data_IF_751595764935
#
_entry.id   IF_751595764935
#
_cell.length_a   1.000
_cell.length_b   1.000
_cell.length_c   1.000
_cell.angle_alpha   90.00
_cell.angle_beta   90.00
_cell.angle_gamma   90.00
#
_symmetry.space_group_name_H-M   'P 1'
#
loop_
_entity.id
_entity.type
_entity.pdbx_description
1 polymer ?
#
# COMPACT_ATOMS: atom_id res chain seq x y z
N UNK A 1 -23.99 21.10 59.49
CA UNK A 1 -24.61 20.94 60.63
C UNK A 1 -26.08 20.45 60.87
N UNK A 2 -26.28 19.42 61.90
CA UNK A 2 -27.85 18.31 61.61
C UNK A 2 -28.54 17.99 60.75
N UNK A 3 -28.58 16.36 60.85
CA UNK A 3 -29.38 15.77 61.50
C UNK A 3 -30.88 15.72 60.91
N UNK A 4 -31.63 14.88 60.87
CA UNK A 4 -32.33 13.44 60.78
C UNK A 4 -33.03 13.02 60.28
N UNK A 5 -33.40 11.43 59.56
CA UNK A 5 -33.14 10.49 60.12
C UNK A 5 -35.09 10.20 60.08
N UNK A 6 -35.52 9.46 59.96
CA UNK A 6 -36.61 8.37 60.35
C UNK A 6 -37.88 8.47 59.38
N UNK A 7 -37.88 7.22 58.92
CA UNK A 7 -39.52 6.50 59.21
C UNK A 7 -40.35 6.53 58.89
N UNK A 8 -41.54 5.72 58.32
CA UNK A 8 -41.47 4.69 57.94
C UNK A 8 -42.54 3.76 57.11
N UNK A 9 -41.96 2.43 57.08
CA UNK A 9 -43.35 1.33 56.61
C UNK A 9 -44.44 1.79 56.09
N UNK A 10 -45.33 0.79 55.85
CA UNK A 10 -46.22 0.18 56.29
C UNK A 10 -46.99 -0.90 54.74
N UNK A 11 -46.77 -2.65 55.41
CA UNK A 11 -47.54 -3.26 54.25
C UNK A 11 -48.81 -3.57 54.18
N UNK A 12 -49.30 -4.01 53.27
CA UNK A 12 -50.42 -5.01 53.37
C UNK A 12 -50.27 -5.94 51.94
N UNK A 13 -50.80 -7.00 52.41
CA UNK A 13 -51.20 -7.86 51.62
C UNK A 13 -52.63 -8.01 51.40
N UNK A 14 -53.13 -8.96 50.48
CA UNK A 14 -53.74 -9.72 50.15
C UNK A 14 -54.43 -10.38 48.99
N UNK A 15 -54.03 -11.30 48.41
CA UNK A 15 -54.93 -12.18 47.81
C UNK A 15 -56.59 -12.15 47.52
N UNK A 16 -57.33 -11.99 46.33
CA UNK A 16 -58.29 -13.45 45.96
C UNK A 16 -59.10 -12.98 44.62
N UNK A 17 -59.21 -14.15 43.94
CA UNK A 17 -59.94 -14.90 42.90
C UNK A 17 -60.19 -14.22 41.50
N UNK A 18 -60.86 -14.68 40.77
CA UNK A 18 -61.27 -16.20 40.58
C UNK A 18 -61.20 -16.16 38.72
N UNK A 19 -61.24 -17.38 38.54
CA UNK A 19 -61.40 -18.11 37.36
C UNK A 19 -62.48 -17.49 36.34
N UNK A 20 -62.79 -16.80 35.60
CA UNK A 20 -63.82 -16.78 34.13
C UNK A 20 -63.05 -17.33 32.77
N UNK A 21 -63.60 -18.03 31.71
CA UNK A 21 -63.34 -18.50 30.82
C UNK A 21 -64.25 -17.83 29.74
N UNK A 22 -62.67 -17.39 28.43
CA UNK A 22 -63.74 -16.39 27.44
C UNK A 22 -62.60 -17.32 26.11
N UNK A 23 -63.73 -17.99 25.25
CA UNK A 23 -63.27 -18.92 24.00
C UNK A 23 -62.72 -17.82 23.06
N UNK A 24 -61.50 -17.86 22.45
CA UNK A 24 -60.94 -17.74 21.34
C UNK A 24 -61.29 -17.56 20.06
N UNK A 25 -60.86 -16.41 19.09
CA UNK A 25 -60.69 -16.47 17.71
C UNK A 25 -59.39 -16.46 17.22
N UNK A 26 -59.00 -17.78 16.75
CA UNK A 26 -57.90 -17.89 15.93
C UNK A 26 -57.65 -17.00 15.63
N UNK A 27 -56.55 -15.50 15.08
CA UNK A 27 -56.09 -15.22 13.82
C UNK A 27 -54.79 -15.65 13.55
N UNK A 28 -55.18 -16.51 12.27
CA UNK A 28 -53.81 -16.66 11.36
C UNK A 28 -53.49 -15.00 10.46
N UNK A 29 -52.10 -15.98 10.23
CA UNK A 29 -51.16 -14.85 9.25
C UNK A 29 -50.59 -13.41 9.32
N UNK A 30 -49.42 -13.44 8.84
CA UNK A 30 -48.56 -13.82 8.05
C UNK A 30 -47.07 -13.55 8.34
N UNK A 31 -46.41 -14.23 8.61
CA UNK A 31 -44.40 -14.14 8.78
C UNK A 31 -44.16 -13.70 7.85
N UNK A 32 -44.55 -13.35 6.64
CA UNK A 32 -44.16 -13.16 5.12
C UNK A 32 -43.32 -12.12 4.40
N UNK A 33 -42.92 -10.84 4.96
CA UNK A 33 -42.57 -9.87 4.77
C UNK A 33 -41.27 -9.05 5.07
N UNK A 34 -40.93 -9.27 6.81
CA UNK A 34 -39.82 -9.24 7.05
C UNK A 34 -39.01 -9.48 6.74
N UNK A 35 -39.05 -11.18 6.35
CA UNK A 35 -37.72 -11.58 5.75
C UNK A 35 -37.28 -11.35 4.56
N UNK A 36 -38.12 -11.24 3.73
CA UNK A 36 -37.77 -10.65 1.88
C UNK A 36 -36.80 -9.44 1.74
N UNK A 37 -36.86 -8.28 3.00
CA UNK A 37 -36.39 -7.17 2.47
C UNK A 37 -34.62 -7.24 3.57
N UNK A 38 -34.72 -8.46 4.21
CA UNK A 38 -33.19 -8.12 5.25
C UNK A 38 -32.72 -8.96 4.15
N UNK A 39 -33.04 -9.83 3.58
CA UNK A 39 -32.03 -10.59 2.36
C UNK A 39 -31.84 -10.05 1.09
N UNK A 40 -32.35 -9.34 0.69
CA UNK A 40 -32.53 -7.98 -0.44
C UNK A 40 -31.37 -7.08 0.43
N UNK A 41 -31.48 -6.52 1.14
CA UNK A 41 -30.10 -5.73 2.30
C UNK A 41 -29.01 -6.09 2.03
N UNK A 42 -29.23 -7.68 2.69
CA UNK A 42 -27.32 -8.82 2.77
C UNK A 42 -27.08 -8.63 1.36
N UNK A 43 -28.01 -9.10 0.52
CA UNK A 43 -27.04 -9.30 -1.04
C UNK A 43 -26.65 -7.81 -1.38
N UNK A 44 -27.27 -7.17 -1.42
CA UNK A 44 -26.83 -6.05 -1.84
C UNK A 44 -25.30 -5.40 -1.32
N UNK A 45 -25.06 -5.62 -0.16
CA UNK A 45 -23.92 -5.19 0.85
C UNK A 45 -22.86 -5.59 0.23
N UNK A 46 -23.16 -7.29 0.01
CA UNK A 46 -22.03 -8.70 -0.41
C UNK A 46 -21.65 -7.89 -1.82
N UNK A 47 -22.46 -7.65 -2.97
CA UNK A 47 -21.91 -7.55 -4.09
C UNK A 47 -21.44 -6.13 -4.23
N UNK A 48 -21.66 -4.96 -3.26
CA UNK A 48 -20.92 -3.64 -3.00
C UNK A 48 -19.45 -4.31 -2.80
N UNK A 49 -19.08 -5.15 -1.44
CA UNK A 49 -17.81 -5.31 -1.46
C UNK A 49 -17.01 -6.58 -2.13
N UNK A 50 -18.00 -7.24 -3.44
CA UNK A 50 -16.74 -7.71 -4.50
C UNK A 50 -16.56 -6.97 -5.33
N UNK A 51 -16.65 -5.63 -5.62
CA UNK A 51 -16.46 -4.57 -6.47
C UNK A 51 -15.14 -3.39 -6.31
N UNK A 52 -15.20 -4.01 -5.11
CA UNK A 52 -13.84 -3.31 -4.71
C UNK A 52 -13.14 -4.27 -4.75
N UNK A 53 -12.22 -5.20 -5.23
CA UNK A 53 -11.42 -6.04 -4.82
C UNK A 53 -10.67 -6.48 -6.07
N UNK A 54 -10.52 -5.37 -7.11
CA UNK A 54 -10.06 -5.20 -8.10
C UNK A 54 -8.52 -4.44 -7.56
N UNK A 55 -7.56 -5.08 -6.88
CA UNK A 55 -6.21 -4.56 -6.66
C UNK A 55 -5.59 -4.08 -8.26
N UNK A 56 -4.87 -2.80 -8.33
CA UNK A 56 -3.71 -3.03 -9.48
C UNK A 56 -3.35 -4.65 -10.04
N UNK A 57 -3.49 -5.08 -11.07
CA UNK A 57 -2.76 -6.40 -11.00
C UNK A 57 -1.47 -6.13 -10.92
N UNK A 58 -1.33 -7.13 -9.71
CA UNK A 58 0.22 -7.19 -9.03
C UNK A 58 0.68 -8.32 -10.25
N UNK A 59 0.71 -8.03 -11.52
CA UNK A 59 1.91 -8.67 -12.85
C UNK A 59 3.17 -8.60 -12.03
N UNK A 60 3.25 -10.17 -11.31
CA UNK A 60 4.96 -10.13 -11.19
C UNK A 60 6.05 -9.69 -12.55
N UNK A 61 6.98 -8.76 -12.22
CA UNK A 61 7.59 -8.19 -13.33
C UNK A 61 8.35 -9.29 -13.96
N UNK A 62 7.91 -9.06 -15.31
CA UNK A 62 7.86 -9.80 -15.82
C UNK A 62 9.78 -9.88 -16.53
N UNK A 63 9.95 -10.04 -17.55
CA UNK A 63 11.41 -9.92 -17.97
C UNK A 63 11.60 -9.67 -19.80
N UNK A 64 9.80 -8.53 -19.98
CA UNK A 64 9.48 -8.53 -21.41
C UNK A 64 10.22 -7.06 -21.40
N UNK A 65 10.01 -6.51 -22.97
CA UNK A 65 9.96 -5.06 -22.79
C UNK A 65 9.48 -4.56 -22.67
N UNK A 66 8.42 -4.51 -22.78
CA UNK A 66 7.43 -3.47 -21.47
C UNK A 66 8.08 -3.18 -19.97
N UNK A 67 8.54 -4.74 -19.31
CA UNK A 67 8.53 -4.28 -17.87
C UNK A 67 10.16 -3.25 -18.33
N UNK A 68 10.60 -3.78 -19.12
CA UNK A 68 11.75 -2.50 -19.37
C UNK A 68 11.80 -1.55 -19.47
N UNK A 69 10.42 -1.21 -20.55
CA UNK A 69 10.03 0.42 -20.64
C UNK A 69 9.71 1.02 -19.38
N UNK A 70 8.91 0.23 -18.39
CA UNK A 70 8.38 0.81 -17.29
C UNK A 70 9.88 1.07 -16.20
N UNK A 71 10.62 0.40 -16.36
CA UNK A 71 12.24 0.80 -15.67
C UNK A 71 12.81 1.72 -16.07
N UNK A 72 12.47 1.79 -17.00
CA UNK A 72 13.26 3.43 -18.06
C UNK A 72 13.05 4.82 -17.18
N UNK A 73 11.19 4.72 -17.11
CA UNK A 73 11.05 5.66 -16.99
C UNK A 73 11.04 5.75 -15.85
N UNK A 74 10.80 5.25 -14.90
CA UNK A 74 11.65 5.22 -13.19
C UNK A 74 12.83 5.66 -13.22
N UNK A 75 13.76 4.59 -13.66
CA UNK A 75 15.36 5.36 -13.60
C UNK A 75 15.64 6.95 -14.38
N UNK A 76 14.43 6.98 -15.44
CA UNK A 76 14.79 8.70 -15.76
C UNK A 76 14.29 9.80 -15.19
N UNK A 77 13.14 8.94 -14.33
CA UNK A 77 12.68 9.87 -13.81
C UNK A 77 11.99 9.60 -12.07
N UNK A 78 11.29 9.20 -11.96
CA UNK A 78 10.86 9.26 -10.30
C UNK A 78 11.97 8.69 -9.54
N UNK A 79 12.69 7.68 -10.23
CA UNK A 79 13.84 7.23 -9.08
C UNK A 79 15.09 8.21 -9.16
N UNK A 80 15.27 9.05 -10.53
CA UNK A 80 16.46 9.94 -9.95
C UNK A 80 17.19 9.87 -10.80
N UNK A 81 17.69 8.10 -10.91
CA UNK A 81 18.89 7.54 -10.90
C UNK A 81 19.89 8.06 -11.91
N UNK A 82 19.21 9.04 -13.19
CA UNK A 82 20.14 9.75 -13.91
C UNK A 82 20.79 10.80 -13.76
N UNK A 83 20.43 11.45 -12.47
CA UNK A 83 21.06 12.62 -11.70
C UNK A 83 22.63 12.55 -11.78
N UNK A 84 23.01 10.98 -11.18
CA UNK A 84 24.06 10.97 -10.62
C UNK A 84 24.74 9.45 -12.28
N UNK A 85 23.72 8.87 -12.59
CA UNK A 85 24.57 7.79 -13.30
C UNK A 85 23.78 8.16 -15.29
N UNK A 86 23.67 9.11 -14.94
CA UNK A 86 23.39 9.57 -16.23
C UNK A 86 21.96 9.22 -16.91
N UNK A 87 21.50 9.60 -18.03
CA UNK A 87 20.36 9.65 -19.19
C UNK A 87 20.56 8.32 -19.21
N UNK A 88 19.82 7.22 -19.25
CA UNK A 88 19.52 5.85 -19.66
C UNK A 88 20.92 5.06 -19.30
N UNK A 89 21.59 5.31 -17.91
CA UNK A 89 22.80 4.71 -17.84
C UNK A 89 24.30 5.10 -18.00
N UNK A 90 23.84 6.27 -19.03
CA UNK A 90 25.52 6.85 -19.38
C UNK A 90 26.14 7.44 -18.93
N UNK A 91 27.18 7.45 -18.21
CA UNK A 91 27.74 8.55 -17.24
C UNK A 91 27.59 9.64 -17.60
N UNK A 92 28.19 9.59 -18.44
CA UNK A 92 28.47 11.08 -19.53
C UNK A 92 27.34 12.15 -20.02
N UNK A 93 26.03 11.58 -19.97
CA UNK A 93 24.98 11.94 -20.30
C UNK A 93 24.31 12.37 -18.98
N UNK A 94 24.88 13.23 -18.18
CA UNK A 94 23.79 13.94 -16.92
C UNK A 94 22.88 14.94 -17.46
N UNK A 95 21.36 14.74 -17.04
CA UNK A 95 20.67 15.36 -17.52
C UNK A 95 20.53 16.69 -18.19
N UNK A 96 20.44 17.34 -18.80
CA UNK A 96 20.87 18.87 -19.26
C UNK A 96 20.49 20.04 -18.27
N UNK A 97 19.07 19.59 -17.76
CA UNK A 97 18.76 20.85 -16.63
C UNK A 97 19.19 20.68 -15.05
N UNK A 98 20.35 20.02 -15.26
CA UNK A 98 21.26 19.81 -13.69
C UNK A 98 21.70 20.84 -13.90
N UNK A 99 21.72 21.76 -12.81
CA UNK A 99 22.65 22.99 -12.36
C UNK A 99 24.61 22.65 -12.27
N UNK A 100 25.04 23.87 -12.58
CA UNK A 100 26.18 23.79 -12.86
C UNK A 100 26.83 23.04 -11.55
N UNK A 101 26.75 23.63 -10.64
CA UNK A 101 26.86 23.02 -9.05
C UNK A 101 26.79 21.57 -8.43
N UNK A 102 25.56 21.09 -9.31
CA UNK A 102 25.10 19.97 -9.17
C UNK A 102 26.16 18.61 -10.02
N UNK A 103 26.57 19.02 -11.07
CA UNK A 103 27.50 18.46 -12.17
C UNK A 103 28.52 18.34 -11.47
N UNK A 104 29.44 19.65 -10.66
CA UNK A 104 30.57 19.72 -10.24
C UNK A 104 30.44 19.07 -9.50
N UNK A 105 29.48 19.13 -8.44
CA UNK A 105 29.78 17.62 -7.07
C UNK A 105 30.01 16.67 -7.63
N UNK A 106 29.25 15.84 -8.61
CA UNK A 106 28.94 14.50 -9.14
C UNK A 106 30.34 14.30 -9.56
N UNK A 107 30.88 15.03 -10.33
CA UNK A 107 32.19 14.78 -10.80
C UNK A 107 33.45 14.40 -9.39
N UNK A 108 33.10 15.44 -8.69
CA UNK A 108 34.08 15.52 -7.63
C UNK A 108 33.65 14.08 -6.52
N UNK A 109 32.63 13.17 -6.65
CA UNK A 109 32.33 12.14 -5.76
C UNK A 109 33.44 11.25 -6.07
N UNK A 110 33.73 10.67 -4.66
CA UNK A 110 34.83 9.65 -4.54
C UNK A 110 34.23 8.40 -3.55
N UNK A 111 33.67 7.13 -4.50
CA UNK A 111 34.34 6.92 -5.35
C UNK A 111 33.15 7.44 -6.31
N UNK A 112 33.58 7.59 -8.01
CA UNK A 112 32.87 8.23 -8.55
C UNK A 112 31.18 6.97 -9.12
N UNK A 113 30.39 7.74 -9.23
CA UNK A 113 29.14 7.21 -9.75
C UNK A 113 29.63 6.08 -11.11
N UNK A 114 29.29 4.17 -10.90
CA UNK A 114 29.67 3.59 -12.28
C UNK A 114 29.27 4.21 -13.38
N UNK A 115 29.40 3.84 -14.33
CA UNK A 115 28.71 3.74 -15.93
C UNK A 115 27.96 2.57 -15.75
N UNK A 116 26.28 2.86 -15.76
CA UNK A 116 25.89 1.04 -15.88
C UNK A 116 25.74 0.58 -17.11
N UNK A 117 26.14 1.13 -18.32
CA UNK A 117 26.32 0.54 -19.54
C UNK A 117 27.90 -0.03 -19.53
N UNK A 118 28.57 0.12 -18.22
CA UNK A 118 29.76 -0.85 -18.74
C UNK A 118 30.32 -1.76 -17.88
N UNK A 119 29.20 -3.12 -18.37
CA UNK A 119 29.23 -4.16 -17.09
C UNK A 119 30.53 -4.69 -16.84
N UNK A 120 31.86 -4.97 -17.79
CA UNK A 120 32.87 -5.05 -16.96
C UNK A 120 32.91 -4.31 -15.87
N UNK A 121 32.94 -3.18 -15.25
CA UNK A 121 33.45 -2.14 -14.19
C UNK A 121 32.38 -2.63 -12.96
N UNK A 122 31.41 -3.26 -13.31
CA UNK A 122 30.25 -3.16 -12.44
C UNK A 122 29.74 -5.01 -11.43
N UNK A 123 30.29 -4.52 -10.07
CA UNK A 123 30.37 -5.55 -8.98
C UNK A 123 28.65 -6.13 -8.84
N UNK A 124 27.86 -5.73 -8.81
CA UNK A 124 26.72 -6.08 -8.50
C UNK A 124 26.39 -7.02 -9.75
N UNK A 125 25.99 -8.69 -9.49
CA UNK A 125 26.06 -9.39 -10.64
C UNK A 125 24.75 -9.61 -10.40
N UNK A 126 23.44 -9.71 -9.33
CA UNK A 126 22.49 -10.57 -9.27
C UNK A 126 21.27 -9.13 -9.03
N UNK A 127 20.16 -9.84 -9.55
CA UNK A 127 18.75 -9.04 -9.10
C UNK A 127 18.78 -8.24 -7.70
N UNK A 128 18.75 -9.55 -6.66
CA UNK A 128 18.97 -9.14 -5.43
C UNK A 128 19.96 -8.08 -4.57
N UNK A 129 21.19 -8.31 -5.17
CA UNK A 129 22.19 -7.53 -5.19
C UNK A 129 21.98 -5.82 -5.39
N UNK A 130 21.00 -5.76 -6.67
CA UNK A 130 20.75 -4.66 -7.03
C UNK A 130 19.84 -3.92 -6.15
N UNK A 131 18.28 -4.87 -5.95
CA UNK A 131 17.65 -3.97 -5.22
C UNK A 131 18.05 -4.16 -3.77
N UNK A 132 18.83 -4.65 -2.95
CA UNK A 132 19.79 -4.32 -1.79
C UNK A 132 20.42 -3.14 -1.55
N UNK A 133 20.92 -2.80 -2.79
CA UNK A 133 21.63 -1.45 -2.73
C UNK A 133 21.27 -0.22 -3.27
N UNK A 134 19.93 -0.57 -4.03
CA UNK A 134 18.90 0.73 -4.37
C UNK A 134 17.96 1.19 -3.27
N UNK A 135 18.27 -0.35 -2.15
CA UNK A 135 16.61 0.47 -1.16
C UNK A 135 17.54 0.71 0.08
N UNK A 136 18.74 0.19 0.33
CA UNK A 136 19.64 -0.09 1.24
C UNK A 136 21.17 1.50 1.06
N UNK A 137 21.04 1.90 0.01
CA UNK A 137 22.64 2.42 -0.74
C UNK A 137 23.73 1.86 -0.80
N UNK A 138 24.73 2.03 -0.85
CA UNK A 138 25.99 1.74 -1.36
C UNK A 138 26.89 2.30 0.00
N UNK A 139 27.16 1.67 0.97
CA UNK A 139 28.45 2.06 2.38
C UNK A 139 29.14 3.08 1.47
N UNK A 140 29.01 4.24 2.63
CA UNK A 140 30.76 4.63 2.05
C UNK A 140 30.79 5.42 0.57
N UNK A 141 29.43 5.70 0.15
CA UNK A 141 29.15 6.04 -1.47
C UNK A 141 28.49 7.24 -1.00
N UNK A 142 28.07 8.16 -2.23
CA UNK A 142 26.75 9.12 -2.38
C UNK A 142 25.81 8.59 -2.73
N UNK A 143 26.16 7.10 -2.89
CA UNK A 143 24.19 6.57 -3.17
C UNK A 143 23.93 6.37 -1.95
N UNK A 144 23.13 6.95 -1.38
CA UNK A 144 22.57 6.95 -0.01
C UNK A 144 20.77 6.20 -0.25
N UNK A 145 20.71 5.37 0.90
CA UNK A 145 19.49 4.86 0.88
C UNK A 145 17.72 5.68 0.55
N UNK A 146 17.05 4.71 -0.45
CA UNK A 146 15.72 5.57 -0.87
C UNK A 146 15.09 4.94 0.55
N UNK A 147 14.04 5.84 0.93
CA UNK A 147 12.84 5.75 1.46
C UNK A 147 11.44 5.00 0.73
N UNK A 148 10.69 4.49 1.06
CA UNK A 148 9.70 3.69 0.58
C UNK A 148 8.73 4.91 0.02
N UNK A 149 8.77 5.90 0.77
CA UNK A 149 7.86 7.20 0.14
C UNK A 149 8.29 7.68 -1.24
N UNK A 150 9.77 8.09 -1.17
CA UNK A 150 10.06 8.59 -2.55
C UNK A 150 10.23 6.91 -3.55
N UNK A 151 10.47 6.17 -3.14
CA UNK A 151 10.15 5.03 -3.99
C UNK A 151 10.00 3.73 -3.95
N UNK A 152 8.39 2.95 -4.19
CA UNK A 152 8.43 1.87 -3.34
C UNK A 152 9.46 0.13 -3.79
N UNK A 153 9.12 -0.45 -2.91
CA UNK A 153 10.03 -2.08 -3.18
C UNK A 153 9.36 -2.32 -4.88
N UNK A 154 7.84 -2.37 -5.11
CA UNK A 154 7.23 -2.78 -6.87
C UNK A 154 7.87 -1.99 -7.31
N UNK A 155 7.74 -0.78 -7.00
CA UNK A 155 8.90 0.53 -7.86
C UNK A 155 10.60 0.13 -8.30
N UNK A 156 11.07 -0.54 -7.15
CA UNK A 156 12.26 -1.21 -7.27
C UNK A 156 12.64 -2.45 -8.10
N UNK A 157 11.49 -3.14 -7.88
CA UNK A 157 11.55 -4.84 -8.59
C UNK A 157 11.20 -4.42 -9.85
N UNK A 158 10.05 -3.22 -10.45
CA UNK A 158 10.13 -2.89 -12.14
C UNK A 158 11.08 -2.20 -12.78
N UNK A 159 12.00 -1.68 -11.77
CA UNK A 159 13.46 -1.07 -12.36
C UNK A 159 14.17 -1.80 -12.35
N UNK A 160 14.37 -3.55 -12.05
CA UNK A 160 15.17 -4.40 -12.53
C UNK A 160 15.04 -4.93 -13.88
N UNK A 161 14.59 -5.22 -14.46
CA UNK A 161 14.58 -5.72 -16.36
C UNK A 161 15.33 -4.79 -16.79
N UNK A 162 14.40 -3.23 -16.21
CA UNK A 162 15.33 -2.45 -17.27
C UNK A 162 17.22 -2.07 -17.05
N UNK A 163 17.56 -2.61 -15.80
CA UNK A 163 18.42 -2.21 -14.79
C UNK A 163 19.78 -3.56 -15.82
N UNK A 164 18.70 -4.61 -16.46
CA UNK A 164 19.40 -6.58 -16.53
C UNK A 164 19.33 -5.55 -18.49
N UNK A 165 18.57 -5.09 -18.30
CA UNK A 165 18.76 -4.74 -20.13
C UNK A 165 19.97 -3.78 -20.75
N UNK A 166 20.32 -2.94 -19.96
CA UNK A 166 21.33 -1.58 -19.98
C UNK A 166 22.58 -2.31 -19.82
N UNK A 167 23.12 -4.03 -19.28
CA UNK A 167 24.26 -4.34 -19.38
C UNK A 167 24.93 -4.21 -20.39
#
# INVERSE_FOLDING_TARGET
MMRGDRSDSHATWTLAMPTSSHRSPIRIGRPGIALAGALCLAASLIAASLLWAEGPPQTKPGNGPADAEQGRAIFNGKGLCSTCHGIDGYRDRLPPQLSKNIRDNIEHLSPAPPDLRQAATLTLTTDKQRFEVIRHGHLRTAMYPLSKEALSDEEILALLPYLASIR
#
